data_IF_403101704047
#
_entry.id   IF_403101704047
#
_cell.length_a   1.000
_cell.length_b   1.000
_cell.length_c   1.000
_cell.angle_alpha   90.00
_cell.angle_beta   90.00
_cell.angle_gamma   90.00
#
_symmetry.space_group_name_H-M   'P 1'
#
loop_
_entity.id
_entity.type
_entity.pdbx_description
1 polymer ?
#
# COMPACT_ATOMS: atom_id res chain seq x y z
N UNK A 1 -15.23 -4.81 6.53
CA UNK A 1 -13.85 -4.59 5.76
C UNK A 1 -14.37 -3.66 4.69
N UNK A 2 -15.17 -4.47 3.15
CA UNK A 2 -15.51 -3.94 2.00
C UNK A 2 -15.89 -2.56 1.86
N UNK A 3 -17.33 -2.47 2.54
CA UNK A 3 -17.85 -0.52 2.15
C UNK A 3 -16.87 0.39 3.47
N UNK A 4 -16.03 -0.45 3.73
CA UNK A 4 -14.97 0.56 5.20
C UNK A 4 -13.64 0.80 4.02
N UNK A 5 -13.17 0.00 3.89
CA UNK A 5 -11.94 -0.20 3.72
C UNK A 5 -11.54 0.29 2.65
N UNK A 6 -12.28 -0.74 0.92
CA UNK A 6 -12.24 -0.60 -0.29
C UNK A 6 -13.05 0.65 -0.74
N UNK A 7 -14.01 0.47 -0.17
CA UNK A 7 -15.45 1.40 -0.74
C UNK A 7 -15.57 3.13 0.12
N UNK A 8 -14.56 2.49 1.06
CA UNK A 8 -14.93 4.29 1.44
C UNK A 8 -16.16 4.63 2.16
N UNK A 9 -16.95 4.46 1.92
CA UNK A 9 -18.60 4.15 2.42
C UNK A 9 -18.68 5.04 3.93
N UNK A 10 -18.96 6.21 3.02
CA UNK A 10 -18.91 7.52 3.90
C UNK A 10 -17.85 8.50 3.83
N UNK A 11 -16.80 8.21 3.15
CA UNK A 11 -16.05 9.18 2.77
C UNK A 11 -14.83 9.60 4.08
N UNK A 12 -14.53 8.88 4.71
CA UNK A 12 -13.80 8.88 6.19
C UNK A 12 -12.21 8.80 5.90
N UNK A 13 -11.78 7.70 5.21
CA UNK A 13 -10.32 8.19 4.86
C UNK A 13 -10.05 9.08 3.84
N UNK A 14 -11.02 8.68 3.06
CA UNK A 14 -10.31 10.24 1.65
C UNK A 14 -9.81 11.61 2.86
N UNK A 15 -11.22 11.87 3.18
CA UNK A 15 -11.21 13.51 4.06
C UNK A 15 -10.31 13.40 5.42
N UNK A 16 -9.77 11.89 5.36
CA UNK A 16 -8.32 12.30 6.49
C UNK A 16 -7.00 12.70 5.95
N UNK A 17 -6.82 12.56 4.41
CA UNK A 17 -6.34 12.69 3.67
C UNK A 17 -5.28 11.51 3.77
N UNK A 18 -4.95 10.81 4.63
CA UNK A 18 -4.07 9.48 5.27
C UNK A 18 -4.95 8.39 4.90
N UNK A 19 -3.82 7.27 4.37
CA UNK A 19 -3.83 6.52 3.63
C UNK A 19 -3.96 4.76 5.30
N UNK A 20 -4.81 4.11 4.66
CA UNK A 20 -5.52 3.21 6.31
C UNK A 20 -4.28 2.65 6.81
N UNK A 21 -4.48 2.26 7.91
CA UNK A 21 -3.68 1.14 8.98
C UNK A 21 -5.03 0.40 9.35
N UNK A 22 -4.96 -0.84 8.88
CA UNK A 22 -5.51 -2.13 9.29
C UNK A 22 -5.11 -2.52 10.78
N UNK A 23 -5.71 -2.19 11.84
CA UNK A 23 -5.13 -3.21 12.94
C UNK A 23 -6.25 -4.63 13.16
N UNK A 24 -5.55 -5.68 12.73
CA UNK A 24 -6.52 -7.09 13.47
C UNK A 24 -5.84 -8.25 13.67
N UNK A 25 -6.01 -8.00 15.06
CA UNK A 25 -5.49 -9.27 15.28
C UNK A 25 -6.00 -10.72 15.70
N UNK A 26 -7.18 -10.78 14.61
CA UNK A 26 -8.04 -11.66 14.01
C UNK A 26 -7.14 -12.20 13.00
N UNK A 27 -6.51 -12.06 12.37
CA UNK A 27 -5.94 -12.25 10.72
C UNK A 27 -6.97 -12.02 9.92
N UNK A 28 -8.36 -12.63 9.95
CA UNK A 28 -9.58 -12.28 9.33
C UNK A 28 -9.02 -11.06 7.77
N UNK A 29 -8.97 -10.11 8.17
CA UNK A 29 -8.35 -9.01 7.04
C UNK A 29 -7.46 -9.50 6.70
N UNK A 30 -6.03 -10.38 6.78
CA UNK A 30 -5.09 -10.54 5.91
C UNK A 30 -5.88 -11.74 5.13
N UNK A 31 -6.73 -12.25 5.64
CA UNK A 31 -7.26 -13.53 4.63
C UNK A 31 -8.15 -13.10 3.49
N UNK A 32 -9.23 -11.84 3.85
CA UNK A 32 -10.19 -11.16 2.77
C UNK A 32 -9.03 -9.81 2.06
N UNK A 33 -8.09 -10.07 2.54
CA UNK A 33 -7.57 -8.76 1.38
C UNK A 33 -6.90 -9.58 0.33
N UNK A 34 -6.12 -11.39 0.51
CA UNK A 34 -5.43 -11.82 -0.37
C UNK A 34 -6.46 -12.09 -1.31
N UNK A 35 -7.65 -12.58 -1.04
CA UNK A 35 -8.65 -12.69 -2.15
C UNK A 35 -9.41 -11.61 -2.60
N UNK A 36 -8.90 -10.40 -2.13
CA UNK A 36 -9.62 -9.37 -2.82
C UNK A 36 -8.41 -9.30 -4.01
N UNK A 37 -8.70 -7.61 -4.97
CA UNK A 37 -7.69 -7.82 -6.28
C UNK A 37 -6.49 -6.82 -5.98
N UNK A 38 -5.88 -7.15 -5.24
CA UNK A 38 -4.80 -6.42 -4.53
C UNK A 38 -3.59 -6.88 -4.67
N UNK A 39 -2.50 -5.96 -4.66
CA UNK A 39 -0.58 -6.15 -4.98
C UNK A 39 -0.62 -6.46 -3.35
N UNK A 40 0.02 -7.60 -3.09
CA UNK A 40 0.24 -8.08 -1.43
C UNK A 40 1.31 -7.84 -1.01
N UNK A 41 2.10 -7.46 -0.72
CA UNK A 41 3.32 -7.22 -0.01
C UNK A 41 3.65 -7.77 1.30
N UNK A 42 3.61 -8.68 1.78
CA UNK A 42 4.34 -9.60 3.07
C UNK A 42 5.82 -9.49 3.24
N UNK A 43 5.84 -8.30 4.15
CA UNK A 43 7.02 -7.76 4.58
C UNK A 43 8.14 -8.79 5.47
N UNK A 44 7.69 -9.79 6.11
CA UNK A 44 8.17 -11.00 6.67
C UNK A 44 8.69 -11.60 5.68
N UNK A 45 8.60 -11.95 4.32
CA UNK A 45 8.86 -12.12 2.94
C UNK A 45 10.28 -11.29 2.45
N UNK A 46 11.04 -11.79 2.85
CA UNK A 46 12.28 -11.32 1.85
C UNK A 46 12.37 -10.60 0.59
N UNK A 47 12.02 -11.74 -0.09
CA UNK A 47 11.95 -11.57 -1.69
C UNK A 47 10.97 -10.11 -1.93
N UNK A 48 9.89 -10.30 -1.04
CA UNK A 48 8.69 -9.19 -1.78
C UNK A 48 9.43 -7.76 -1.31
N UNK A 49 10.30 -7.77 -0.48
CA UNK A 49 11.09 -5.96 -0.52
C UNK A 49 12.27 -6.19 -1.10
N UNK A 50 12.55 -7.22 -2.20
CA UNK A 50 13.37 -6.71 -2.84
C UNK A 50 13.42 -5.70 -3.85
N UNK A 51 14.63 -4.73 -4.45
CA UNK A 51 13.48 -3.42 -5.11
C UNK A 51 12.81 -4.05 -6.57
N UNK A 52 13.54 -5.08 -7.23
CA UNK A 52 12.34 -5.29 -8.44
C UNK A 52 11.17 -6.07 -8.12
N UNK A 53 10.72 -6.36 -6.76
CA UNK A 53 9.37 -6.45 -7.03
C UNK A 53 8.64 -6.16 -6.07
N UNK A 54 9.54 -5.06 -5.10
CA UNK A 54 8.87 -4.10 -4.62
C UNK A 54 7.96 -3.26 -5.59
N UNK A 55 8.92 -2.46 -6.44
CA UNK A 55 8.85 -1.70 -7.40
C UNK A 55 7.76 -1.91 -8.01
N UNK A 56 7.67 -3.27 -8.74
CA UNK A 56 7.06 -3.86 -9.73
C UNK A 56 5.17 -3.89 -9.17
N UNK A 57 5.30 -3.78 -7.63
CA UNK A 57 4.17 -4.46 -6.90
C UNK A 57 3.38 -2.85 -6.45
N UNK A 58 4.52 -1.67 -6.39
CA UNK A 58 3.92 -0.62 -6.26
C UNK A 58 3.13 0.12 -7.58
N UNK A 59 4.31 -0.13 -8.80
CA UNK A 59 4.06 0.22 -10.26
C UNK A 59 2.32 -0.48 -10.88
N UNK A 60 2.22 -1.76 -10.64
CA UNK A 60 0.99 -2.67 -10.40
C UNK A 60 -0.28 -2.34 -10.30
N UNK A 61 -0.12 -1.96 -8.86
CA UNK A 61 -1.11 -1.12 -8.34
C UNK A 61 -1.61 0.19 -8.64
N UNK A 62 -0.42 1.02 -9.40
CA UNK A 62 -0.95 2.45 -9.79
C UNK A 62 -1.26 2.47 -11.37
N UNK A 63 -0.58 1.56 -11.44
CA UNK A 63 -1.35 1.32 -12.94
C UNK A 63 -2.72 0.61 -13.09
N UNK A 64 -3.24 -0.38 -12.34
CA UNK A 64 -4.44 -0.67 -12.78
C UNK A 64 -5.46 -0.06 -11.58
N UNK A 65 -5.01 0.90 -10.34
CA UNK A 65 -5.93 1.65 -9.64
C UNK A 65 -6.51 0.71 -8.45
N UNK A 66 -5.18 -0.37 -8.34
CA UNK A 66 -6.11 -1.35 -7.36
C UNK A 66 -5.14 -1.25 -6.01
N UNK A 67 -5.31 -1.83 -4.62
CA UNK A 67 -5.27 -1.47 -3.55
C UNK A 67 -3.33 -2.03 -3.27
N UNK A 68 -2.58 -1.40 -3.11
CA UNK A 68 -1.53 -2.15 -2.69
C UNK A 68 -1.34 -2.70 -1.10
N UNK A 69 -1.77 -3.51 -0.81
CA UNK A 69 -1.13 -4.24 1.02
C UNK A 69 0.00 -4.08 1.21
N UNK A 70 0.12 -3.75 2.10
CA UNK A 70 1.57 -3.83 3.03
C UNK A 70 1.73 -4.69 4.11
N UNK A 71 1.81 -5.68 4.43
CA UNK A 71 1.59 -6.74 5.63
C UNK A 71 2.38 -6.40 6.29
N UNK A 72 2.73 -5.72 7.69
CA UNK A 72 3.70 -6.12 8.82
C UNK A 72 3.71 -7.44 9.40
N UNK A 73 2.30 -8.13 9.19
CA UNK A 73 2.25 -9.15 10.64
C UNK A 73 1.93 -8.56 12.08
N UNK A 74 2.30 -9.64 12.72
CA UNK A 74 2.33 -9.32 14.00
C UNK A 74 3.91 -8.54 14.76
N UNK A 75 4.76 -8.29 13.60
CA UNK A 75 6.28 -7.51 13.86
C UNK A 75 5.84 -5.52 13.80
N UNK A 76 7.04 -5.31 14.01
CA UNK A 76 7.40 -3.89 14.13
C UNK A 76 8.77 -3.91 13.03
N UNK A 77 8.10 -3.92 11.82
CA UNK A 77 9.50 -3.82 10.24
C UNK A 77 8.92 -2.72 10.04
N UNK A 78 8.84 -1.39 10.55
CA UNK A 78 8.29 -0.35 9.90
C UNK A 78 9.69 0.75 9.27
N UNK A 79 10.64 0.58 10.12
CA UNK A 79 11.93 1.20 9.42
C UNK A 79 12.89 0.30 8.74
N UNK A 80 12.39 -1.11 8.42
CA UNK A 80 12.80 -2.14 7.41
C UNK A 80 12.24 -1.82 6.24
N UNK A 81 10.79 -1.80 6.35
CA UNK A 81 9.88 -1.46 5.03
C UNK A 81 10.53 -0.25 4.45
N UNK A 82 10.73 1.00 5.17
CA UNK A 82 11.21 2.42 4.67
C UNK A 82 12.45 2.11 4.62
N UNK A 83 13.06 1.70 4.65
CA UNK A 83 14.58 1.04 3.44
C UNK A 83 14.64 0.15 2.81
N UNK A 84 13.38 -0.47 2.63
CA UNK A 84 13.33 -1.20 1.04
C UNK A 84 12.85 -0.82 0.16
N UNK A 85 11.96 0.76 0.65
CA UNK A 85 11.51 1.74 -0.37
C UNK A 85 12.35 2.71 -0.70
N UNK A 86 13.26 2.81 0.13
CA UNK A 86 14.68 3.86 -0.36
C UNK A 86 15.30 2.94 -1.53
N UNK A 87 15.77 1.86 -0.86
CA UNK A 87 16.16 1.06 -2.14
C UNK A 87 16.06 1.18 -3.37
N UNK A 88 14.47 0.93 -3.45
CA UNK A 88 13.97 0.75 -5.15
C UNK A 88 14.20 3.17 -5.65
N UNK A 89 14.13 3.75 -4.47
CA UNK A 89 14.44 5.35 -4.98
C UNK A 89 14.21 5.61 -3.32
N UNK A 90 15.32 6.63 -3.33
CA UNK A 90 15.36 7.70 -2.01
C UNK A 90 13.71 8.59 -2.18
N UNK A 91 13.03 8.43 -0.88
CA UNK A 91 12.29 8.80 -0.22
C UNK A 91 11.20 8.57 -0.67
N UNK A 92 10.82 7.62 -1.56
CA UNK A 92 9.69 6.99 -1.85
C UNK A 92 8.42 6.39 -1.07
N UNK A 93 9.03 5.66 -0.15
CA UNK A 93 7.72 5.83 1.12
C UNK A 93 7.03 7.26 1.26
N UNK A 94 7.68 7.91 1.53
CA UNK A 94 7.61 9.81 1.57
C UNK A 94 6.87 10.33 0.75
N UNK A 95 7.10 10.20 -0.68
CA UNK A 95 6.26 10.69 -1.38
C UNK A 95 4.76 10.15 -1.56
N UNK A 96 4.96 8.21 -1.61
CA UNK A 96 3.78 7.63 -1.09
C UNK A 96 2.64 7.87 -0.45
N UNK A 97 3.72 8.43 0.83
CA UNK A 97 2.50 8.82 2.23
C UNK A 97 1.31 10.04 1.69
N UNK A 98 2.61 11.30 1.20
CA UNK A 98 1.89 12.39 0.92
C UNK A 98 1.38 12.17 -0.27
N UNK A 99 0.92 11.13 -1.01
CA UNK A 99 0.29 11.11 -2.48
C UNK A 99 0.85 11.87 -3.40
N UNK A 100 2.39 12.46 -3.21
CA UNK A 100 3.14 13.51 -4.10
C UNK A 100 3.13 12.55 -4.98
N UNK A 101 3.74 11.61 -5.10
CA UNK A 101 3.78 9.95 -6.15
C UNK A 101 2.72 9.98 -7.28
N UNK A 102 1.66 10.16 -6.95
CA UNK A 102 0.44 10.22 -7.66
C UNK A 102 0.24 11.76 -8.76
N UNK A 103 1.12 12.64 -8.33
CA UNK A 103 0.59 13.51 -9.22
C UNK A 103 1.99 13.95 -10.09
N UNK A 104 1.25 14.60 -10.83
CA UNK A 104 2.42 15.37 -12.18
C UNK A 104 3.11 13.88 -12.62
N UNK A 105 2.63 12.82 -13.13
CA UNK A 105 3.62 11.78 -13.87
C UNK A 105 4.67 11.18 -12.86
N UNK A 106 4.81 11.98 -11.56
CA UNK A 106 5.85 11.09 -10.70
C UNK A 106 6.32 9.64 -10.94
N UNK A 107 5.25 8.75 -10.53
CA UNK A 107 5.16 7.28 -10.78
C UNK A 107 5.91 6.98 -11.93
N UNK A 108 5.85 8.01 -12.81
CA UNK A 108 6.77 7.23 -13.93
C UNK A 108 8.46 6.94 -13.99
N UNK A 109 9.18 7.33 -12.79
CA UNK A 109 10.83 7.21 -11.98
C UNK A 109 10.55 5.87 -11.89
N UNK A 110 9.51 5.34 -11.47
CA UNK A 110 9.67 3.81 -11.29
C UNK A 110 9.31 2.75 -12.44
N UNK A 111 9.06 3.44 -13.91
CA UNK A 111 9.41 2.82 -14.73
C UNK A 111 10.58 2.08 -15.26
N UNK A 112 10.61 0.48 -15.71
CA UNK A 112 11.52 0.15 -16.59
C UNK A 112 11.32 -0.07 -17.73
N UNK A 113 11.41 0.56 -18.89
CA UNK A 113 11.23 0.26 -20.32
C UNK A 113 11.66 -1.10 -20.49
N UNK A 114 12.69 -1.57 -20.31
CA UNK A 114 13.62 -2.73 -21.00
C UNK A 114 13.24 -4.05 -20.54
N UNK A 115 12.47 -3.89 -19.18
CA UNK A 115 12.10 -4.85 -18.05
C UNK A 115 10.59 -5.21 -18.48
N UNK A 116 9.82 -3.61 -17.93
CA UNK A 116 8.08 -4.13 -17.36
C UNK A 116 7.44 -4.22 -18.85
N UNK A 117 7.77 -3.92 -20.01
CA UNK A 117 6.67 -3.93 -21.07
C UNK A 117 5.78 -3.24 -21.32
N UNK A 118 5.36 -3.30 -22.95
CA UNK A 118 4.42 -2.14 -22.79
C UNK A 118 3.25 -1.33 -22.30
N UNK A 119 2.83 -2.73 -21.45
CA UNK A 119 1.91 -2.15 -20.48
C UNK A 119 2.03 -1.59 -19.46
N UNK A 120 2.88 -1.22 -19.26
CA UNK A 120 3.42 -0.36 -18.35
C UNK A 120 4.24 1.02 -18.91
N UNK A 121 3.83 1.25 -20.07
CA UNK A 121 4.49 2.43 -20.45
C UNK A 121 4.03 3.99 -20.25
N UNK A 122 4.19 4.91 -19.81
CA UNK A 122 3.67 6.28 -19.15
C UNK A 122 2.10 6.83 -19.63
N UNK A 123 1.98 6.28 -20.77
CA UNK A 123 1.01 6.51 -21.67
C UNK A 123 -0.72 5.42 -21.27
N UNK A 124 -0.17 4.54 -20.79
CA UNK A 124 -0.50 3.64 -20.52
C UNK A 124 -1.96 3.51 -18.68
N UNK A 125 -1.12 4.74 -17.80
CA UNK A 125 -1.53 5.38 -16.79
C UNK A 125 -2.78 5.82 -16.86
N UNK A 126 -3.94 5.78 -16.48
CA UNK A 126 -5.03 6.57 -16.46
C UNK A 126 -5.15 6.94 -15.36
N UNK A 127 -5.81 8.34 -15.40
CA UNK A 127 -5.64 9.28 -13.98
C UNK A 127 -6.86 8.77 -13.05
N UNK A 128 -7.96 8.23 -14.17
CA UNK A 128 -9.06 7.77 -12.87
C UNK A 128 -8.52 6.48 -12.06
N UNK A 129 -7.71 5.82 -12.52
CA UNK A 129 -6.99 4.34 -12.04
C UNK A 129 -6.22 4.95 -10.52
N UNK A 130 -5.67 5.81 -11.23
CA UNK A 130 -4.40 6.35 -10.57
C UNK A 130 -5.10 7.44 -9.31
N UNK A 131 -6.41 7.63 -8.84
CA UNK A 131 -7.59 8.46 -8.46
C UNK A 131 -7.88 7.06 -7.30
N UNK A 132 -7.99 5.34 -7.61
CA UNK A 132 -8.92 4.83 -6.90
C UNK A 132 -7.53 4.09 -6.57
N UNK A 133 -6.30 4.24 -6.66
CA UNK A 133 -4.97 3.50 -6.20
C UNK A 133 -5.20 3.99 -4.32
N UNK A 134 -4.83 2.92 -3.48
CA UNK A 134 -5.10 2.84 -2.20
C UNK A 134 -3.97 2.19 -2.08
N UNK A 135 -3.09 2.76 -1.01
CA UNK A 135 -1.80 2.19 -0.18
C UNK A 135 -2.10 1.50 1.01
N UNK A 136 -2.58 0.51 1.65
CA UNK A 136 -2.56 0.10 3.07
C UNK A 136 -1.71 -0.67 3.61
N UNK A 137 -1.97 -0.25 4.97
CA UNK A 137 -0.96 -0.79 5.77
C UNK A 137 -1.97 -2.00 6.88
N UNK A 138 -0.87 -3.02 6.89
CA UNK A 138 -2.28 -4.32 7.76
C UNK A 138 -1.26 -4.66 8.66
N UNK A 139 -1.44 -4.67 9.86
CA UNK A 139 -0.83 -5.11 11.25
C UNK A 139 -1.73 -5.86 12.13
N UNK A 140 -1.09 -7.16 12.59
CA UNK A 140 -1.67 -7.87 14.07
C UNK A 140 -0.88 -7.44 15.41
N UNK A 141 -0.52 -6.86 15.52
CA UNK A 141 0.12 -6.75 16.40
C UNK A 141 -0.38 -5.89 17.65
N UNK A 142 -0.74 -6.93 18.31
CA UNK A 142 -1.43 -6.50 19.84
C UNK A 142 -0.56 -4.73 19.81
N UNK A 143 0.08 -4.64 19.69
CA UNK A 143 0.68 -2.76 20.57
C UNK A 143 1.35 -2.51 18.70
N UNK A 144 0.80 -1.92 18.46
CA UNK A 144 1.50 -0.96 16.77
C UNK A 144 2.35 -0.51 16.82
N UNK A 145 3.21 -0.24 16.09
CA UNK A 145 4.14 0.80 16.05
C UNK A 145 3.46 2.01 16.11
N UNK A 146 4.04 3.32 17.12
CA UNK A 146 3.35 4.67 17.14
C UNK A 146 3.47 5.59 16.10
N UNK A 147 4.45 5.53 15.57
CA UNK A 147 4.54 6.41 14.15
C UNK A 147 3.96 5.99 12.82
N UNK A 148 3.46 4.55 12.85
CA UNK A 148 2.13 4.40 12.26
C UNK A 148 0.46 4.50 12.44
N UNK A 149 0.57 5.00 13.80
CA UNK A 149 -0.49 5.27 14.37
C UNK A 149 -0.72 6.74 14.49
N UNK A 150 0.46 7.54 13.96
CA UNK A 150 0.65 8.83 13.78
C UNK A 150 0.03 9.55 12.23
N UNK A 151 1.09 8.39 11.45
CA UNK A 151 0.91 8.67 9.98
C UNK A 151 -0.22 8.16 9.15
N UNK A 152 -1.33 6.86 9.78
CA UNK A 152 -2.01 6.57 9.19
C UNK A 152 -3.63 6.87 9.51
N UNK A 153 -4.57 6.63 8.76
CA UNK A 153 -5.94 6.46 9.25
C UNK A 153 -6.36 5.43 9.92
N UNK A 154 -6.20 4.76 11.21
CA UNK A 154 -6.40 3.84 12.21
C UNK A 154 -7.17 3.38 12.16
N UNK A 155 -8.07 2.00 11.42
CA UNK A 155 -9.02 1.18 11.38
C UNK A 155 -8.95 0.03 12.40
N UNK A 156 -9.37 -0.17 13.12
CA UNK A 156 -9.76 -1.60 14.01
C UNK A 156 -10.75 -2.30 14.14
N UNK A 157 -10.21 -3.92 13.38
CA UNK A 157 -11.13 -5.21 13.34
C UNK A 157 -11.48 -5.14 15.05
N UNK A 158 -12.52 -5.41 14.94
CA UNK A 158 -13.54 -6.19 15.93
C UNK A 158 -14.35 -7.22 15.33
N UNK A 159 -14.33 -8.40 15.66
CA UNK A 159 -14.98 -9.77 15.84
C UNK A 159 -15.75 -9.28 17.15
N UNK A 160 -17.47 -8.95 16.67
CA UNK A 160 -18.40 -9.54 17.72
C UNK A 160 -18.50 -11.20 17.68
N UNK A 161 -18.68 -11.65 18.78
CA UNK A 161 -19.13 -12.81 18.92
C UNK A 161 -20.30 -13.26 18.87
#
# INVERSE_FOLDING_TARGET
LNDVLLRDVGGLISASGRWPLVLDCSGQASVFLRYQDTNYVNALTRRHLEPPLLRRSLLGALRYGKPLVLDLQECDLWEEVRGAFDRVEPGLLSRLLDKSLLSRERYTSLIRPQEDGEEYEANRFQEARLRSFTFIVLSSARRPNPQLLEAFYVLRVLISE
#
